data_IF_177162545962
#
_entry.id   IF_177162545962
#
_cell.length_a   1.000
_cell.length_b   1.000
_cell.length_c   1.000
_cell.angle_alpha   90.00
_cell.angle_beta   90.00
_cell.angle_gamma   90.00
#
_symmetry.space_group_name_H-M   'P 1'
#
loop_
_entity.id
_entity.type
_entity.pdbx_description
1 polymer ?
#
# COMPACT_ATOMS: atom_id res chain seq x y z
N UNK A 1 14.09 17.77 31.88
CA UNK A 1 15.02 16.68 32.18
C UNK A 1 14.52 16.10 30.59
N UNK A 2 16.11 16.75 29.85
CA UNK A 2 16.14 16.77 28.03
C UNK A 2 17.73 15.79 28.02
N UNK A 3 18.32 15.46 28.98
CA UNK A 3 19.88 15.31 28.93
C UNK A 3 19.91 13.77 28.05
N UNK A 4 18.86 12.88 28.20
CA UNK A 4 18.79 11.84 26.87
C UNK A 4 19.04 12.32 25.40
N UNK A 5 19.05 13.16 25.12
CA UNK A 5 19.33 12.82 23.80
C UNK A 5 20.93 13.26 23.34
N UNK A 6 21.86 13.05 24.51
CA UNK A 6 23.05 13.66 23.66
C UNK A 6 23.78 11.97 23.19
N UNK A 7 23.34 11.21 23.12
CA UNK A 7 23.90 9.94 22.61
C UNK A 7 23.29 9.07 21.55
N UNK A 8 22.55 10.17 20.73
CA UNK A 8 22.22 9.90 19.10
C UNK A 8 22.79 10.85 18.66
N UNK A 9 23.54 10.07 17.42
CA UNK A 9 23.99 10.96 16.33
C UNK A 9 23.24 12.32 15.97
N UNK A 10 23.60 13.38 15.39
CA UNK A 10 23.13 14.98 15.33
C UNK A 10 22.79 14.00 13.75
N UNK A 11 21.57 14.82 13.40
CA UNK A 11 21.19 14.56 11.65
C UNK A 11 22.27 14.99 11.15
N UNK A 12 22.58 14.21 9.66
CA UNK A 12 23.77 14.32 9.28
C UNK A 12 23.16 15.14 8.09
N UNK A 13 22.38 15.55 8.09
CA UNK A 13 22.32 16.90 7.10
C UNK A 13 21.43 17.96 7.53
N UNK A 14 21.14 19.02 6.76
CA UNK A 14 19.82 20.10 7.12
C UNK A 14 18.37 19.63 6.88
N UNK A 15 17.57 20.50 7.73
CA UNK A 15 16.15 19.60 7.10
C UNK A 15 15.64 19.72 5.95
N UNK A 16 16.54 20.62 4.95
CA UNK A 16 16.37 20.53 3.57
C UNK A 16 16.62 18.61 3.42
N UNK A 17 17.56 18.57 3.18
CA UNK A 17 18.02 17.16 2.54
C UNK A 17 17.28 15.92 3.88
N UNK A 18 16.19 15.58 4.68
CA UNK A 18 16.51 15.25 5.55
C UNK A 18 14.72 14.99 5.22
N UNK A 19 14.35 16.24 4.97
CA UNK A 19 12.77 16.28 3.99
C UNK A 19 12.36 15.26 3.37
N UNK A 20 13.89 15.44 2.12
CA UNK A 20 13.86 14.56 1.05
C UNK A 20 13.71 13.11 1.20
N UNK A 21 13.90 12.74 2.47
CA UNK A 21 13.95 11.22 2.78
C UNK A 21 12.85 10.27 3.24
N UNK A 22 11.55 11.47 3.84
CA UNK A 22 10.53 10.66 3.64
C UNK A 22 9.77 10.54 2.81
N UNK A 23 9.89 10.02 1.83
CA UNK A 23 8.92 9.16 0.37
C UNK A 23 8.71 7.97 1.42
N UNK A 24 7.52 7.31 0.26
CA UNK A 24 7.32 6.00 0.72
C UNK A 24 8.77 4.50 0.50
N UNK A 25 8.89 4.06 1.10
CA UNK A 25 9.49 2.93 0.99
C UNK A 25 9.43 1.98 0.04
N UNK A 26 8.33 1.60 0.02
CA UNK A 26 7.35 0.70 -1.48
C UNK A 26 6.53 1.99 -2.15
N UNK A 27 7.56 2.19 -2.96
CA UNK A 27 6.12 3.05 -4.13
C UNK A 27 4.92 2.53 -4.36
N UNK A 28 3.81 3.04 -4.50
CA UNK A 28 2.43 2.18 -5.12
C UNK A 28 2.90 2.08 -6.78
N UNK A 29 2.27 1.25 -6.43
CA UNK A 29 2.13 0.27 -8.17
C UNK A 29 1.51 1.28 -9.56
N UNK A 30 2.42 0.90 -10.41
CA UNK A 30 2.40 1.97 -11.62
C UNK A 30 0.72 1.18 -11.74
N UNK A 31 -0.29 2.12 -12.78
CA UNK A 31 -1.29 1.66 -13.68
C UNK A 31 -0.92 -0.37 -14.59
N UNK A 32 0.19 0.13 -14.89
CA UNK A 32 0.43 -1.36 -15.67
C UNK A 32 0.77 -2.50 -14.76
N UNK A 33 1.85 -2.38 -13.65
CA UNK A 33 1.87 -2.71 -12.96
C UNK A 33 0.84 -3.43 -12.13
N UNK A 34 -0.18 -2.51 -11.37
CA UNK A 34 -1.21 -2.91 -10.96
C UNK A 34 -2.60 -3.58 -11.84
N UNK A 35 -2.53 -3.51 -13.32
CA UNK A 35 -3.21 -3.95 -13.90
C UNK A 35 -2.75 -5.45 -14.21
N UNK A 36 -1.17 -6.13 -14.14
CA UNK A 36 -0.39 -7.07 -14.28
C UNK A 36 -0.86 -7.60 -12.91
N UNK A 37 -0.84 -7.34 -12.12
CA UNK A 37 -1.27 -8.54 -10.69
C UNK A 37 -2.74 -8.59 -10.34
N UNK A 38 -3.55 -7.55 -10.95
CA UNK A 38 -5.04 -7.71 -10.55
C UNK A 38 -5.09 -9.35 -11.60
N UNK A 39 -4.74 -9.07 -12.92
CA UNK A 39 -5.11 -10.24 -13.38
C UNK A 39 -4.92 -11.62 -13.29
N UNK A 40 -3.70 -11.60 -11.81
CA UNK A 40 -3.08 -12.94 -11.37
C UNK A 40 -4.15 -13.54 -10.58
N UNK A 41 -5.13 -12.45 -10.21
CA UNK A 41 -6.14 -13.55 -9.13
C UNK A 41 -7.25 -14.35 -9.93
N UNK A 42 -7.74 -15.76 -8.98
CA UNK A 42 -8.01 -16.62 -9.82
C UNK A 42 -9.50 -16.96 -9.47
N UNK A 43 -10.16 -15.57 -9.12
CA UNK A 43 -11.40 -15.37 -8.51
C UNK A 43 -12.10 -16.82 -7.62
N UNK A 44 -11.34 -17.08 -7.04
CA UNK A 44 -12.20 -18.65 -6.13
C UNK A 44 -13.16 -18.31 -5.53
N UNK A 45 -13.83 -19.47 -5.64
CA UNK A 45 -14.92 -20.08 -4.93
C UNK A 45 -14.38 -19.86 -3.19
N UNK A 46 -15.25 -19.64 -2.32
CA UNK A 46 -15.06 -19.26 -1.67
C UNK A 46 -13.64 -18.87 -0.64
N UNK A 47 -13.45 -17.30 -1.26
CA UNK A 47 -12.32 -16.80 -1.15
C UNK A 47 -11.58 -16.98 -0.14
N UNK A 48 -10.19 -17.92 0.56
CA UNK A 48 -9.54 -17.46 1.65
C UNK A 48 -9.09 -16.41 1.76
N UNK A 49 -8.85 -15.51 1.24
CA UNK A 49 -8.49 -14.09 1.21
C UNK A 49 -9.87 -13.19 1.99
N UNK A 50 -10.93 -13.19 1.49
CA UNK A 50 -11.89 -12.35 2.55
C UNK A 50 -11.92 -13.13 3.66
N UNK A 51 -12.14 -14.60 3.63
CA UNK A 51 -12.21 -15.43 5.47
C UNK A 51 -11.26 -14.82 5.88
N UNK A 52 -10.12 -14.03 5.78
CA UNK A 52 -8.85 -13.73 6.34
C UNK A 52 -8.72 -12.70 6.79
N UNK A 53 -9.28 -11.56 5.96
CA UNK A 53 -9.79 -10.17 5.98
C UNK A 53 -10.60 -9.73 7.46
N UNK A 54 -10.07 -9.50 8.48
CA UNK A 54 -10.98 -8.86 9.78
C UNK A 54 -11.60 -7.84 9.75
N UNK A 55 -11.62 -6.89 8.63
CA UNK A 55 -12.71 -6.10 8.05
C UNK A 55 -13.43 -6.02 7.05
N UNK A 56 -14.10 -7.50 6.77
CA UNK A 56 -14.44 -8.11 5.48
C UNK A 56 -14.43 -7.27 4.28
N UNK A 57 -13.48 -7.13 3.97
CA UNK A 57 -13.30 -6.27 2.50
C UNK A 57 -13.61 -7.55 1.28
N UNK A 58 -14.29 -7.09 0.08
CA UNK A 58 -14.48 -7.86 -0.77
C UNK A 58 -13.40 -8.09 -1.69
N UNK A 59 -12.17 -8.69 -1.37
CA UNK A 59 -10.56 -9.09 -1.82
C UNK A 59 -10.87 -9.24 -3.50
N UNK A 60 -12.05 -10.56 -4.00
CA UNK A 60 -11.86 -10.33 -4.89
C UNK A 60 -12.55 -9.61 -6.42
N UNK A 61 -14.14 -8.83 -5.82
CA UNK A 61 -14.47 -8.00 -6.51
C UNK A 61 -13.57 -6.57 -6.30
N UNK A 62 -12.76 -6.16 -5.61
CA UNK A 62 -11.83 -5.23 -5.30
C UNK A 62 -10.83 -5.51 -6.58
N UNK A 63 -10.51 -6.58 -6.71
CA UNK A 63 -9.66 -7.04 -7.55
C UNK A 63 -9.72 -6.62 -9.02
N UNK A 64 -11.05 -7.08 -9.23
CA UNK A 64 -11.96 -7.54 -9.98
C UNK A 64 -12.24 -5.97 -11.09
N UNK A 65 -12.33 -4.90 -9.52
CA UNK A 65 -12.90 -3.60 -10.75
C UNK A 65 -11.68 -3.18 -11.09
N UNK A 66 -10.44 -3.59 -10.41
CA UNK A 66 -8.76 -2.70 -10.80
C UNK A 66 -8.45 -3.66 -11.76
N UNK A 67 -8.95 -4.56 -12.04
CA UNK A 67 -8.55 -5.34 -13.61
C UNK A 67 -9.77 -4.99 -14.94
N UNK A 68 -10.43 -4.28 -14.70
CA UNK A 68 -11.50 -3.74 -15.63
C UNK A 68 -10.90 -2.07 -15.42
N UNK A 69 -10.55 -1.95 -14.86
CA UNK A 69 -10.08 -0.07 -14.55
C UNK A 69 -10.77 0.79 -14.49
N UNK A 70 -12.52 -0.44 -13.14
CA UNK A 70 -13.17 0.29 -12.29
C UNK A 70 -12.44 0.97 -11.13
N UNK A 71 -11.67 1.82 -10.98
CA UNK A 71 -10.98 2.27 -10.02
C UNK A 71 -11.77 3.00 -8.75
N UNK A 72 -12.92 3.72 -9.05
CA UNK A 72 -13.61 4.25 -8.32
C UNK A 72 -14.40 2.81 -7.64
N UNK A 73 -14.85 1.96 -8.30
CA UNK A 73 -15.38 0.89 -8.08
C UNK A 73 -14.91 0.13 -7.04
N UNK A 74 -13.50 0.19 -7.26
CA UNK A 74 -12.27 -0.70 -6.51
C UNK A 74 -12.85 0.13 -5.05
N UNK A 75 -12.45 1.57 -5.35
CA UNK A 75 -12.37 2.42 -3.62
C UNK A 75 -13.56 2.26 -2.87
N UNK A 76 -14.85 2.08 -3.47
CA UNK A 76 -15.89 1.34 -2.52
C UNK A 76 -16.24 0.32 -1.67
N UNK A 77 -15.39 -0.65 -2.10
CA UNK A 77 -15.55 -2.12 -1.41
C UNK A 77 -14.82 -2.36 -0.03
#
# INVERSE_FOLDING_TARGET
MIESLQHLPPAAGSNGELSAQFTDLAPPLTARQAAVEAARCLYCYDAPCMNACPTGIDVAGFIKNIHDGNVDGAAHG
#
